data_IF_720904708587
#
_entry.id   IF_720904708587
#
_cell.length_a   1.000
_cell.length_b   1.000
_cell.length_c   1.000
_cell.angle_alpha   90.00
_cell.angle_beta   90.00
_cell.angle_gamma   90.00
#
_symmetry.space_group_name_H-M   'P 1'
#
loop_
_entity.id
_entity.type
_entity.pdbx_description
1 polymer ?
#
# COMPACT_ATOMS: atom_id res chain seq x y z
N UNK A 1 -54.21 -8.50 -26.23
CA UNK A 1 -54.52 -7.43 -26.05
C UNK A 1 -54.52 -6.66 -25.01
N UNK A 2 -54.27 -5.65 -24.71
CA UNK A 2 -54.82 -4.14 -24.36
C UNK A 2 -55.22 -4.10 -22.43
N UNK A 3 -54.06 -3.20 -21.97
CA UNK A 3 -53.62 -2.43 -21.57
C UNK A 3 -53.35 -1.77 -20.06
N UNK A 4 -51.85 -0.84 -20.13
CA UNK A 4 -52.40 0.51 -19.74
C UNK A 4 -52.70 1.17 -18.75
N UNK A 5 -52.73 1.44 -17.33
CA UNK A 5 -51.77 2.50 -17.36
C UNK A 5 -51.98 3.08 -15.89
N UNK A 6 -50.84 4.00 -15.42
CA UNK A 6 -50.90 5.23 -14.68
C UNK A 6 -51.23 5.28 -12.77
N UNK A 7 -50.09 5.39 -11.81
CA UNK A 7 -50.47 6.86 -11.44
C UNK A 7 -49.49 6.68 -9.93
N UNK A 8 -48.26 7.89 -9.73
CA UNK A 8 -48.46 8.76 -9.14
C UNK A 8 -48.39 7.98 -7.41
N UNK A 9 -47.41 8.32 -7.14
CA UNK A 9 -46.26 9.10 -6.40
C UNK A 9 -47.09 9.24 -4.63
N UNK A 10 -46.09 9.07 -3.44
CA UNK A 10 -45.35 10.27 -3.15
C UNK A 10 -44.87 9.50 -1.97
N UNK A 11 -43.98 10.13 -1.26
CA UNK A 11 -43.34 10.17 0.34
C UNK A 11 -42.68 9.20 1.04
N UNK A 12 -41.39 9.40 0.74
CA UNK A 12 -40.74 8.52 1.76
C UNK A 12 -39.22 9.19 1.88
N UNK A 13 -39.07 10.23 3.02
CA UNK A 13 -37.93 11.20 3.46
C UNK A 13 -37.09 10.08 3.79
N UNK A 14 -35.58 9.79 3.07
CA UNK A 14 -34.57 9.59 4.12
C UNK A 14 -33.35 10.74 3.37
N UNK A 15 -32.69 10.65 4.42
CA UNK A 15 -31.18 11.55 4.86
C UNK A 15 -30.38 11.05 4.04
N UNK A 16 -29.22 10.94 2.57
CA UNK A 16 -28.61 10.23 2.45
C UNK A 16 -27.03 11.04 2.73
N UNK A 17 -26.84 11.92 3.46
CA UNK A 17 -25.45 12.62 3.18
C UNK A 17 -24.43 12.16 4.99
N UNK A 18 -25.13 11.64 5.69
CA UNK A 18 -24.28 10.71 6.69
C UNK A 18 -23.88 9.24 6.14
N UNK A 19 -24.13 8.82 4.90
CA UNK A 19 -23.42 7.33 4.75
C UNK A 19 -21.92 7.17 4.71
N UNK A 20 -21.55 7.85 4.00
CA UNK A 20 -19.72 8.10 3.25
C UNK A 20 -18.70 8.67 4.34
N UNK A 21 -19.36 9.60 5.71
CA UNK A 21 -18.18 9.47 7.02
C UNK A 21 -18.62 7.99 7.60
N UNK A 22 -19.63 7.75 7.92
CA UNK A 22 -19.55 6.39 8.51
C UNK A 22 -18.60 5.24 8.10
N UNK A 23 -18.28 5.28 7.31
CA UNK A 23 -17.95 4.51 6.02
C UNK A 23 -16.21 4.33 6.05
N UNK A 24 -15.86 5.64 6.24
CA UNK A 24 -14.62 5.93 6.58
C UNK A 24 -13.84 5.61 7.95
N UNK A 25 -15.04 6.22 9.09
CA UNK A 25 -14.37 5.75 10.34
C UNK A 25 -14.63 4.53 10.77
N UNK A 26 -15.41 3.98 9.77
CA UNK A 26 -15.44 2.13 10.50
C UNK A 26 -14.28 1.69 9.09
N UNK A 27 -13.59 2.34 8.66
CA UNK A 27 -12.43 1.53 7.29
C UNK A 27 -11.27 2.09 8.65
N UNK A 28 -10.99 3.44 9.00
CA UNK A 28 -10.27 3.35 10.12
C UNK A 28 -9.89 2.76 11.09
N UNK A 29 -10.80 2.57 12.01
CA UNK A 29 -11.22 1.56 13.00
C UNK A 29 -10.66 -0.02 12.45
N UNK A 30 -10.71 -0.55 11.36
CA UNK A 30 -10.68 -1.76 10.82
C UNK A 30 -9.01 -1.89 10.82
N UNK A 31 -8.55 -0.38 9.62
CA UNK A 31 -6.97 -0.34 10.01
C UNK A 31 -6.10 -0.12 11.16
N UNK A 32 -6.85 0.33 12.28
CA UNK A 32 -6.19 0.54 13.47
C UNK A 32 -6.47 -0.56 14.11
N UNK A 33 -7.40 -1.49 14.30
CA UNK A 33 -7.54 -3.05 14.84
C UNK A 33 -6.30 -3.94 14.16
N UNK A 34 -6.15 -3.78 12.55
CA UNK A 34 -5.16 -4.77 11.80
C UNK A 34 -4.11 -4.17 12.47
N UNK A 35 -3.76 -2.94 12.47
CA UNK A 35 -1.95 -2.63 12.71
C UNK A 35 -1.81 -3.14 14.56
N UNK A 36 -3.10 -2.67 15.15
CA UNK A 36 -2.44 -3.38 16.84
C UNK A 36 -2.05 -5.08 16.75
N UNK A 37 -3.24 -6.17 15.54
CA UNK A 37 -3.01 -7.20 15.46
C UNK A 37 -1.67 -7.61 14.90
N UNK A 38 -0.80 -6.65 14.25
CA UNK A 38 0.32 -6.90 13.33
C UNK A 38 1.71 -6.43 14.55
N UNK A 39 1.46 -5.28 14.97
CA UNK A 39 2.22 -5.05 16.21
C UNK A 39 2.29 -6.13 17.37
N UNK A 40 0.91 -6.80 17.72
CA UNK A 40 0.90 -7.81 18.48
C UNK A 40 1.71 -9.35 18.39
N UNK A 41 1.79 -9.41 16.35
CA UNK A 41 2.11 -10.55 16.27
C UNK A 41 3.78 -10.32 15.82
N UNK A 42 4.11 -9.08 15.69
CA UNK A 42 5.76 -8.79 15.71
C UNK A 42 6.36 -9.16 16.95
N UNK A 43 5.70 -8.11 17.69
CA UNK A 43 6.15 -8.62 19.41
C UNK A 43 6.01 -9.99 19.84
N UNK A 44 5.59 -10.70 19.67
CA UNK A 44 5.14 -12.06 19.70
C UNK A 44 6.46 -12.70 18.91
N UNK A 45 6.87 -12.17 17.71
CA UNK A 45 7.94 -13.36 16.68
C UNK A 45 9.45 -13.06 17.21
N UNK A 46 9.43 -11.46 17.81
CA UNK A 46 10.34 -10.88 18.40
C UNK A 46 10.98 -11.21 19.72
N UNK A 47 9.62 -11.96 20.57
CA UNK A 47 10.36 -12.48 21.71
C UNK A 47 10.75 -14.13 21.57
N UNK A 48 9.79 -14.57 20.60
CA UNK A 48 10.32 -16.02 19.95
C UNK A 48 11.49 -16.05 19.55
N UNK A 49 11.67 -15.05 18.70
CA UNK A 49 13.75 -15.07 17.75
C UNK A 49 14.61 -14.72 19.29
N UNK A 50 13.66 -14.18 20.17
CA UNK A 50 15.03 -13.91 21.69
C UNK A 50 14.96 -14.86 22.15
N UNK A 51 13.97 -16.18 22.48
CA UNK A 51 14.17 -17.33 23.05
C UNK A 51 14.49 -18.34 22.74
N UNK A 52 14.70 -18.32 21.09
CA UNK A 52 15.48 -19.23 20.51
C UNK A 52 17.18 -19.24 20.34
N UNK A 53 17.20 -17.88 20.05
CA UNK A 53 18.99 -17.37 20.17
C UNK A 53 19.19 -17.54 21.72
N UNK A 54 18.62 -17.65 22.81
CA UNK A 54 18.94 -18.02 24.18
C UNK A 54 19.41 -19.48 24.15
N UNK A 55 18.08 -20.07 23.70
CA UNK A 55 18.76 -21.35 23.64
C UNK A 55 20.14 -22.42 22.85
N UNK A 56 19.77 -21.60 21.50
CA UNK A 56 21.24 -21.59 20.47
C UNK A 56 22.42 -21.66 21.34
N UNK A 57 22.57 -20.13 22.42
CA UNK A 57 23.68 -19.71 22.93
C UNK A 57 23.63 -20.48 24.51
N UNK A 58 22.86 -21.47 24.79
CA UNK A 58 22.76 -22.18 25.82
C UNK A 58 23.92 -23.58 25.16
N UNK A 59 23.51 -23.86 24.04
CA UNK A 59 23.47 -25.13 23.42
C UNK A 59 25.05 -24.91 22.90
N UNK A 60 25.64 -23.98 22.17
CA UNK A 60 26.61 -23.75 21.83
C UNK A 60 27.75 -23.48 23.24
N UNK A 61 26.98 -23.29 24.38
CA UNK A 61 28.23 -23.03 25.48
C UNK A 61 28.46 -24.29 26.32
N UNK A 62 27.32 -25.31 26.16
CA UNK A 62 26.99 -26.89 26.49
C UNK A 62 28.43 -27.42 25.75
N UNK A 63 27.59 -27.36 24.26
CA UNK A 63 29.33 -27.79 23.59
C UNK A 63 30.46 -27.44 23.46
N UNK A 64 30.78 -26.67 23.61
CA UNK A 64 32.18 -25.49 24.66
C UNK A 64 32.87 -26.47 25.01
N UNK A 65 31.82 -26.78 26.57
CA UNK A 65 32.14 -26.97 27.83
C UNK A 65 32.86 -28.70 27.52
N UNK A 66 31.67 -29.28 27.10
CA UNK A 66 32.05 -31.01 26.61
C UNK A 66 33.61 -30.91 25.56
N UNK A 67 33.72 -29.96 25.16
CA UNK A 67 34.74 -30.28 23.94
C UNK A 67 36.16 -29.96 24.96
N UNK A 68 35.89 -28.93 25.90
CA UNK A 68 36.99 -28.71 27.18
C UNK A 68 37.65 -29.93 27.99
N UNK A 69 36.35 -30.47 28.52
CA UNK A 69 36.34 -32.15 29.14
C UNK A 69 36.69 -33.35 28.56
N UNK A 70 36.37 -33.46 27.10
CA UNK A 70 37.08 -34.00 25.81
C UNK A 70 38.41 -34.20 25.63
N UNK A 71 38.97 -32.33 25.64
CA UNK A 71 39.98 -32.26 25.40
C UNK A 71 41.27 -32.46 26.55
N UNK A 72 40.56 -31.90 27.59
CA UNK A 72 41.54 -32.69 29.24
C UNK A 72 41.52 -33.86 29.60
N UNK A 73 40.69 -35.03 29.05
CA UNK A 73 40.99 -36.34 28.79
C UNK A 73 41.63 -36.93 28.34
N UNK A 74 41.66 -36.15 27.14
CA UNK A 74 42.70 -36.79 25.57
C UNK A 74 44.29 -36.37 26.21
N UNK A 75 44.58 -35.33 26.59
CA UNK A 75 45.64 -35.20 27.71
C UNK A 75 46.51 -35.47 28.63
N UNK A 76 45.64 -36.26 29.29
CA UNK A 76 45.70 -37.36 30.77
C UNK A 76 46.14 -38.34 30.48
N UNK A 77 45.36 -39.24 29.17
CA UNK A 77 46.36 -40.52 28.82
C UNK A 77 46.81 -40.56 27.25
N UNK A 78 48.50 -40.02 28.31
CA UNK A 78 49.96 -40.29 27.05
C UNK A 78 49.91 -41.82 27.23
N UNK A 79 49.11 -42.54 26.05
CA UNK A 79 49.30 -43.52 25.34
C UNK A 79 48.54 -44.00 24.48
N UNK A 80 48.86 -44.19 23.21
CA UNK A 80 47.51 -44.37 21.75
C UNK A 80 47.41 -45.84 22.50
N UNK A 81 46.53 -46.00 23.34
CA UNK A 81 45.34 -46.99 23.08
C UNK A 81 44.51 -47.15 21.76
N UNK A 82 43.73 -47.97 21.63
CA UNK A 82 43.20 -48.08 20.38
C UNK A 82 41.87 -47.14 21.21
N UNK A 83 41.44 -46.94 22.25
CA UNK A 83 40.28 -46.15 23.11
C UNK A 83 40.80 -44.84 22.23
N UNK A 84 42.08 -43.78 22.46
CA UNK A 84 42.29 -42.97 21.78
C UNK A 84 42.34 -42.57 20.96
N UNK A 85 42.31 -43.83 19.62
CA UNK A 85 42.24 -43.29 18.36
C UNK A 85 40.59 -43.17 17.96
N UNK A 86 39.94 -43.63 18.74
CA UNK A 86 38.21 -43.84 18.57
C UNK A 86 37.76 -42.54 19.38
N UNK A 87 38.84 -41.92 20.29
CA UNK A 87 37.86 -40.31 20.33
C UNK A 87 38.25 -39.68 19.68
N UNK A 88 39.50 -39.79 19.20
CA UNK A 88 40.16 -38.53 17.77
C UNK A 88 39.19 -38.80 16.66
N UNK A 89 38.53 -40.06 16.40
CA UNK A 89 37.72 -40.11 15.17
C UNK A 89 36.39 -39.56 15.29
N UNK A 90 35.82 -39.86 16.54
CA UNK A 90 34.56 -39.32 16.77
C UNK A 90 35.13 -37.55 16.86
N UNK A 91 36.02 -36.80 17.92
CA UNK A 91 36.34 -35.47 17.83
C UNK A 91 36.21 -34.82 16.50
N UNK A 92 37.09 -35.55 15.03
CA UNK A 92 36.82 -35.07 14.13
C UNK A 92 35.64 -35.33 13.18
N UNK A 93 34.97 -36.35 13.55
CA UNK A 93 33.56 -36.26 13.22
C UNK A 93 32.78 -35.40 13.58
N UNK A 94 32.88 -34.95 14.96
CA UNK A 94 32.05 -33.91 15.57
C UNK A 94 31.93 -32.78 15.00
N UNK A 95 33.64 -32.07 14.99
CA UNK A 95 34.07 -31.22 14.12
C UNK A 95 33.37 -30.84 12.84
N UNK A 96 33.87 -32.25 12.03
CA UNK A 96 32.99 -32.09 10.29
C UNK A 96 31.50 -31.59 10.98
N UNK A 97 30.96 -32.29 11.71
CA UNK A 97 29.41 -32.13 11.88
C UNK A 97 29.30 -30.15 12.08
N UNK A 98 29.99 -30.09 13.06
CA UNK A 98 29.85 -28.45 13.78
C UNK A 98 30.17 -27.40 12.74
N UNK A 99 31.02 -27.81 11.76
CA UNK A 99 31.82 -27.07 10.39
C UNK A 99 30.63 -26.92 9.55
N UNK A 100 29.72 -28.12 8.88
CA UNK A 100 29.02 -28.09 8.15
C UNK A 100 27.45 -27.53 8.66
N UNK A 101 27.26 -27.59 10.16
CA UNK A 101 26.12 -27.18 10.55
C UNK A 101 26.66 -25.45 10.77
N UNK A 102 27.91 -24.82 10.73
CA UNK A 102 28.13 -23.92 10.54
C UNK A 102 27.87 -22.93 9.22
N UNK A 103 28.08 -23.79 8.27
CA UNK A 103 27.86 -23.74 6.72
C UNK A 103 26.25 -23.44 6.06
N UNK A 104 25.84 -24.25 6.86
CA UNK A 104 24.54 -24.54 6.55
C UNK A 104 23.76 -23.31 7.55
N UNK A 105 24.28 -22.96 8.81
CA UNK A 105 23.78 -21.48 9.29
C UNK A 105 23.89 -20.34 8.54
N UNK A 106 25.43 -20.28 8.25
CA UNK A 106 25.96 -19.49 6.94
C UNK A 106 24.76 -19.00 5.52
N UNK A 107 24.69 -19.94 5.07
CA UNK A 107 23.96 -20.64 3.61
C UNK A 107 22.54 -19.74 3.70
N UNK A 108 21.56 -20.02 5.15
CA UNK A 108 20.59 -19.59 5.60
C UNK A 108 20.31 -18.12 6.10
N UNK A 109 21.22 -17.92 6.85
CA UNK A 109 21.35 -16.28 7.09
C UNK A 109 21.71 -15.43 5.84
N UNK A 110 22.28 -16.14 4.88
CA UNK A 110 22.52 -15.17 3.42
C UNK A 110 21.24 -15.09 2.77
N UNK A 111 20.90 -16.00 2.35
CA UNK A 111 19.21 -16.25 1.84
C UNK A 111 18.40 -16.02 2.33
N UNK A 112 18.40 -15.50 3.75
CA UNK A 112 17.08 -14.77 4.30
C UNK A 112 17.62 -13.53 4.32
N UNK A 113 18.67 -13.09 4.71
CA UNK A 113 19.24 -11.15 4.59
C UNK A 113 18.95 -11.16 2.93
N UNK A 114 19.28 -12.04 1.81
CA UNK A 114 18.92 -11.52 0.57
C UNK A 114 17.25 -11.60 -0.15
N UNK A 115 16.46 -12.77 0.65
CA UNK A 115 15.03 -12.16 0.57
C UNK A 115 14.47 -11.32 1.78
N UNK A 116 14.54 -10.67 2.59
CA UNK A 116 14.33 -9.30 3.55
C UNK A 116 14.95 -8.13 2.47
N UNK A 117 16.45 -8.38 1.87
CA UNK A 117 16.23 -7.27 0.95
C UNK A 117 15.60 -6.59 -0.46
N UNK A 118 15.52 -7.95 -1.12
CA UNK A 118 14.07 -8.21 -2.10
C UNK A 118 13.02 -7.53 -1.34
N UNK A 119 12.25 -8.38 -0.41
CA UNK A 119 11.01 -7.91 0.43
C UNK A 119 11.17 -6.39 0.63
N UNK A 120 12.37 -5.74 1.04
CA UNK A 120 12.13 -3.87 1.16
C UNK A 120 12.43 -3.49 0.17
N UNK A 121 12.88 -4.03 -1.35
CA UNK A 121 12.71 -3.20 -2.29
C UNK A 121 11.54 -3.12 -3.17
N UNK A 122 10.67 -4.21 -2.73
CA UNK A 122 8.99 -4.25 -3.42
C UNK A 122 8.54 -3.74 -2.09
N UNK A 123 8.42 -3.78 -1.16
CA UNK A 123 8.13 -2.90 -0.05
C UNK A 123 8.27 -1.35 -0.59
N UNK A 124 9.47 -0.48 -0.98
CA UNK A 124 9.67 0.57 -1.39
C UNK A 124 8.75 0.67 -2.19
N UNK A 125 9.08 0.11 -3.65
CA UNK A 125 8.27 -0.05 -5.04
C UNK A 125 6.68 -0.26 -4.67
N UNK A 126 6.26 -0.56 -4.00
CA UNK A 126 5.01 -0.61 -3.89
C UNK A 126 4.45 0.66 -3.06
N UNK A 127 4.90 1.13 -2.03
CA UNK A 127 4.51 2.36 -1.46
C UNK A 127 4.79 3.38 -2.25
N UNK A 128 5.21 3.69 -3.26
CA UNK A 128 5.90 4.64 -4.21
C UNK A 128 4.51 4.69 -5.56
N UNK A 129 3.97 3.24 -5.73
CA UNK A 129 3.04 3.08 -6.56
C UNK A 129 1.84 3.36 -6.04
N UNK A 130 1.50 3.17 -4.53
CA UNK A 130 0.42 3.59 -3.92
C UNK A 130 0.40 5.04 -3.34
N UNK A 131 1.55 5.65 -3.34
CA UNK A 131 1.68 7.05 -3.37
C UNK A 131 1.41 7.63 -4.78
N UNK A 132 1.88 7.46 -6.01
CA UNK A 132 1.33 7.45 -6.91
C UNK A 132 -0.06 7.60 -7.38
N UNK A 133 -0.95 6.81 -7.32
CA UNK A 133 -2.61 6.40 -7.29
C UNK A 133 -3.04 7.39 -6.19
N UNK A 134 -2.76 7.62 -4.98
CA UNK A 134 -3.51 8.34 -4.22
C UNK A 134 -3.68 9.72 -4.63
N UNK A 135 -2.07 10.35 -5.34
CA UNK A 135 -2.02 11.74 -5.83
C UNK A 135 -3.11 11.58 -7.01
N UNK A 136 -2.77 10.47 -7.68
CA UNK A 136 -3.86 10.52 -8.78
C UNK A 136 -5.49 10.87 -8.56
N UNK A 137 -5.63 10.11 -7.36
CA UNK A 137 -7.23 10.08 -6.92
C UNK A 137 -7.69 11.46 -6.63
N UNK A 138 -6.64 11.91 -5.87
CA UNK A 138 -7.07 13.31 -5.49
C UNK A 138 -7.04 14.39 -6.19
N UNK A 139 -5.68 14.47 -7.38
CA UNK A 139 -6.14 15.15 -8.13
C UNK A 139 -8.00 15.37 -9.25
N UNK A 140 -8.02 14.22 -9.37
CA UNK A 140 -9.19 13.27 -10.18
C UNK A 140 -10.37 14.10 -9.30
N UNK A 141 -10.48 14.16 -8.28
CA UNK A 141 -11.49 14.52 -7.03
C UNK A 141 -11.80 15.99 -7.12
N UNK A 142 -10.13 16.47 -7.19
CA UNK A 142 -10.20 17.93 -7.46
C UNK A 142 -10.58 18.53 -8.80
N UNK A 143 -10.23 17.71 -9.33
CA UNK A 143 -10.63 18.16 -11.00
C UNK A 143 -12.66 17.74 -10.83
N UNK A 144 -12.94 16.83 -11.10
CA UNK A 144 -14.46 16.72 -10.44
C UNK A 144 -14.72 17.99 -10.09
N UNK A 145 -14.77 18.07 -8.59
CA UNK A 145 -15.00 19.53 -8.00
C UNK A 145 -15.14 20.79 -8.78
N UNK A 146 -14.02 20.76 -9.66
CA UNK A 146 -14.11 21.65 -10.17
C UNK A 146 -14.97 21.48 -11.58
N UNK A 147 -15.31 21.02 -12.16
CA UNK A 147 -15.67 20.31 -13.34
C UNK A 147 -17.15 20.49 -12.95
N UNK A 148 -17.91 19.92 -11.59
CA UNK A 148 -18.93 20.12 -10.80
C UNK A 148 -19.28 21.47 -10.85
N UNK A 149 -18.64 23.05 -10.42
CA UNK A 149 -18.93 24.22 -10.48
C UNK A 149 -19.12 24.69 -11.75
N UNK A 150 -18.11 24.47 -12.88
CA UNK A 150 -18.37 25.24 -14.04
C UNK A 150 -19.38 24.39 -14.32
N UNK A 151 -20.60 23.13 -14.30
CA UNK A 151 -21.84 22.66 -14.49
C UNK A 151 -22.36 23.19 -13.77
N UNK A 152 -22.57 23.91 -12.60
CA UNK A 152 -23.45 25.10 -11.98
C UNK A 152 -23.21 26.01 -12.29
N UNK A 153 -22.35 26.21 -12.53
CA UNK A 153 -22.24 28.07 -13.73
C UNK A 153 -22.83 27.90 -15.05
N UNK A 154 -22.99 27.23 -15.55
CA UNK A 154 -23.80 26.66 -16.71
C UNK A 154 -25.11 27.01 -16.87
N UNK A 155 -25.46 26.23 -15.37
CA UNK A 155 -26.89 26.30 -15.34
C UNK A 155 -27.49 27.51 -14.46
N UNK A 156 -26.52 28.14 -14.29
CA UNK A 156 -27.25 29.44 -13.81
C UNK A 156 -27.20 30.63 -14.67
N UNK A 157 -26.05 30.68 -15.18
CA UNK A 157 -26.25 31.18 -16.51
C UNK A 157 -27.42 30.91 -17.69
N UNK A 158 -27.69 29.87 -17.39
CA UNK A 158 -28.72 29.79 -18.31
C UNK A 158 -30.59 30.06 -17.64
N UNK A 159 -30.40 30.18 -16.64
CA UNK A 159 -31.60 30.27 -15.65
C UNK A 159 -31.20 32.03 -15.32
N UNK A 160 -30.39 33.03 -15.37
CA UNK A 160 -30.50 34.09 -15.75
C UNK A 160 -30.51 34.62 -17.10
N UNK A 161 -30.69 34.00 -18.43
CA UNK A 161 -30.76 34.47 -19.38
C UNK A 161 -31.98 34.81 -19.77
N UNK A 162 -32.63 35.83 -19.55
CA UNK A 162 -33.93 35.95 -19.73
C UNK A 162 -34.78 36.27 -21.14
N UNK A 163 -35.96 36.41 -21.04
CA UNK A 163 -36.70 36.16 -22.51
C UNK A 163 -36.06 37.44 -23.22
N UNK A 164 -36.01 38.65 -22.92
CA UNK A 164 -35.96 39.49 -23.63
C UNK A 164 -33.82 39.24 -24.49
N UNK A 165 -33.08 38.31 -23.57
CA UNK A 165 -32.07 38.21 -24.16
C UNK A 165 -32.14 37.01 -25.59
N UNK A 166 -32.96 36.12 -24.90
CA UNK A 166 -33.72 35.32 -26.28
C UNK A 166 -34.09 35.78 -27.49
N UNK A 167 -34.93 36.84 -26.64
CA UNK A 167 -35.57 37.46 -28.04
C UNK A 167 -34.72 38.37 -28.75
N UNK A 168 -34.20 39.26 -29.01
CA UNK A 168 -32.97 40.08 -28.85
C UNK A 168 -32.23 38.95 -29.64
N UNK A 169 -31.04 38.01 -29.24
CA UNK A 169 -30.49 37.27 -30.17
C UNK A 169 -31.39 36.72 -31.56
N UNK A 170 -32.08 36.54 -31.05
CA UNK A 170 -33.09 36.41 -32.94
C UNK A 170 -33.04 37.47 -33.89
N UNK A 171 -33.17 38.91 -33.27
CA UNK A 171 -33.17 40.01 -33.97
C UNK A 171 -31.74 39.99 -34.78
N UNK A 172 -32.32 40.22 -36.30
CA UNK A 172 -30.99 40.30 -37.35
C UNK A 172 -30.14 41.61 -36.69
N UNK A 173 -30.67 42.89 -36.16
CA UNK A 173 -29.49 43.99 -35.53
C UNK A 173 -28.33 43.23 -34.36
N UNK A 174 -29.08 42.46 -33.46
CA UNK A 174 -28.36 42.24 -32.14
C UNK A 174 -27.35 40.80 -32.06
N UNK A 175 -26.21 41.19 -33.17
CA UNK A 175 -25.17 40.57 -33.38
C UNK A 175 -23.99 40.59 -32.00
N UNK A 176 -24.10 41.86 -31.17
CA UNK A 176 -23.38 41.97 -30.30
C UNK A 176 -23.93 41.01 -28.93
N UNK A 177 -25.60 40.49 -29.05
CA UNK A 177 -25.74 39.69 -28.49
C UNK A 177 -26.10 37.85 -28.50
N UNK A 178 -25.79 37.54 -29.88
CA UNK A 178 -25.35 36.30 -29.89
C UNK A 178 -23.48 36.18 -29.77
N UNK A 179 -22.66 36.76 -30.10
CA UNK A 179 -20.94 36.53 -30.00
C UNK A 179 -21.19 36.89 -28.29
N UNK A 180 -21.98 37.90 -27.06
CA UNK A 180 -21.97 37.02 -26.21
C UNK A 180 -22.40 35.90 -25.99
N UNK A 181 -23.19 35.47 -26.23
CA UNK A 181 -23.99 34.03 -25.97
C UNK A 181 -22.68 32.64 -26.41
N UNK A 182 -21.89 32.96 -27.71
CA UNK A 182 -21.34 32.02 -28.17
C UNK A 182 -19.88 32.37 -27.52
N UNK A 183 -19.43 33.29 -26.86
CA UNK A 183 -18.09 33.41 -26.16
C UNK A 183 -18.01 32.98 -24.41
N UNK A 184 -19.70 32.95 -23.97
CA UNK A 184 -19.93 32.38 -22.89
C UNK A 184 -19.85 30.88 -23.35
N UNK A 185 -20.48 30.30 -23.77
CA UNK A 185 -20.46 28.97 -24.19
C UNK A 185 -18.88 28.45 -24.85
N UNK A 186 -17.93 29.15 -25.45
CA UNK A 186 -16.40 28.66 -25.71
C UNK A 186 -16.07 28.96 -24.46
N UNK A 187 -16.37 29.93 -23.50
CA UNK A 187 -15.28 29.68 -22.42
C UNK A 187 -16.22 28.65 -21.45
N UNK A 188 -17.12 28.33 -21.04
CA UNK A 188 -17.33 27.39 -20.57
C UNK A 188 -16.70 25.78 -21.09
N UNK A 189 -16.99 25.52 -22.63
CA UNK A 189 -16.78 24.61 -23.33
C UNK A 189 -15.02 24.09 -22.73
N UNK A 190 -14.21 25.49 -22.71
CA UNK A 190 -12.69 25.53 -22.57
C UNK A 190 -12.43 25.02 -21.32
N UNK A 191 -13.14 25.75 -20.13
CA UNK A 191 -12.62 25.06 -18.69
C UNK A 191 -13.28 23.61 -18.25
N UNK A 192 -14.66 23.49 -19.20
CA UNK A 192 -15.08 22.04 -19.29
C UNK A 192 -13.83 20.81 -19.74
N UNK A 193 -12.74 21.40 -20.46
CA UNK A 193 -11.92 20.78 -21.34
C UNK A 193 -10.66 20.74 -20.53
N UNK A 194 -10.42 21.84 -19.74
CA UNK A 194 -9.23 22.08 -18.85
C UNK A 194 -8.99 21.00 -17.80
N UNK A 195 -10.43 21.08 -16.96
CA UNK A 195 -10.96 19.94 -16.07
C UNK A 195 -10.52 18.48 -16.10
N UNK A 196 -10.82 18.52 -17.94
CA UNK A 196 -10.77 17.04 -17.66
C UNK A 196 -9.47 16.11 -16.98
N UNK A 197 -9.71 14.87 -16.18
CA UNK A 197 -8.66 14.32 -15.73
C UNK A 197 -7.84 13.73 -17.00
N UNK A 198 -6.57 13.23 -16.70
CA UNK A 198 -5.41 12.73 -17.73
C UNK A 198 -4.52 12.18 -16.99
N UNK A 199 -4.40 10.45 -16.50
CA UNK A 199 -3.95 9.76 -15.71
C UNK A 199 -2.35 9.87 -16.06
N UNK A 200 -2.11 10.05 -17.73
CA UNK A 200 -0.71 10.00 -17.90
C UNK A 200 -0.20 11.13 -17.83
N UNK A 201 -0.87 12.53 -17.65
CA UNK A 201 -0.24 13.74 -18.11
C UNK A 201 0.42 13.57 -16.44
N UNK A 202 0.44 13.38 -15.61
CA UNK A 202 1.08 13.35 -14.10
C UNK A 202 2.09 12.60 -13.80
N UNK A 203 1.79 11.62 -15.07
CA UNK A 203 3.18 10.45 -15.36
C UNK A 203 4.80 11.30 -16.19
N UNK A 204 4.26 12.19 -17.06
CA UNK A 204 5.03 12.64 -18.02
C UNK A 204 5.86 13.96 -16.99
N UNK A 205 5.61 13.72 -15.95
CA UNK A 205 6.58 14.95 -15.12
C UNK A 205 7.39 14.31 -14.01
N UNK A 206 7.11 12.98 -13.95
CA UNK A 206 7.98 12.27 -12.97
C UNK A 206 9.12 11.51 -13.63
N UNK A 207 9.16 11.55 -15.14
CA UNK A 207 10.32 11.09 -15.90
C UNK A 207 11.46 12.08 -15.59
N UNK A 208 12.73 11.22 -15.20
CA UNK A 208 13.65 12.00 -15.28
C UNK A 208 14.46 12.60 -16.69
#
# INVERSE_FOLDING_TARGET
MKRTLIALALLSIVPGAFAQTASLESRLRDQLRETRSQLQSLQAEQSQWAAEKAALEKERDAAKQDAETARAGVKKSTGMSPEASRVLAEERQRREAAEAGLQKGKADAESSAMALRTAETERVRLAKELDTAHGQVDACTARNVQMYRVGQEVISAYENLDASDVLASRQPFAAKARVKLENAAQSFGDRLYEQRFDPRAGQASASP
#
